data_IF_003944906921
#
_entry.id   IF_003944906921
#
_cell.length_a   1.000
_cell.length_b   1.000
_cell.length_c   1.000
_cell.angle_alpha   90.00
_cell.angle_beta   90.00
_cell.angle_gamma   90.00
#
_symmetry.space_group_name_H-M   'P 1'
#
loop_
_entity.id
_entity.type
_entity.pdbx_description
1 polymer ?
#
# COMPACT_ATOMS: atom_id res chain seq x y z
N UNK A 1 -8.25 -24.97 57.13
CA UNK A 1 -8.70 -23.89 55.88
C UNK A 1 -7.64 -24.46 54.72
N UNK A 2 -8.82 -24.84 53.57
CA UNK A 2 -7.62 -25.38 52.78
C UNK A 2 -7.15 -24.05 51.27
N UNK A 3 -6.19 -24.41 51.49
CA UNK A 3 -5.45 -22.69 50.49
C UNK A 3 -5.48 -23.93 49.23
N UNK A 4 -6.40 -22.87 48.45
CA UNK A 4 -6.62 -23.37 46.95
C UNK A 4 -4.95 -23.24 46.20
N UNK A 5 -4.55 -24.03 45.73
CA UNK A 5 -3.09 -23.84 44.79
C UNK A 5 -3.64 -23.90 43.73
N UNK A 6 -3.33 -22.78 42.65
CA UNK A 6 -3.74 -21.93 41.75
C UNK A 6 -2.54 -22.77 40.51
N UNK A 7 -2.84 -23.06 39.16
CA UNK A 7 -2.00 -23.65 38.51
C UNK A 7 -0.61 -22.99 38.21
N UNK A 8 -0.50 -20.84 39.03
CA UNK A 8 0.41 -20.38 38.84
C UNK A 8 1.26 -20.88 39.77
N UNK A 9 1.01 -21.21 41.22
CA UNK A 9 1.52 -21.95 42.15
C UNK A 9 2.57 -23.36 41.72
N UNK A 10 2.17 -23.35 40.91
CA UNK A 10 3.12 -24.78 40.52
C UNK A 10 4.45 -24.37 39.83
N UNK A 11 5.55 -25.36 40.33
CA UNK A 11 7.29 -24.78 40.02
C UNK A 11 7.03 -24.97 38.56
N UNK A 12 8.29 -24.31 37.92
CA UNK A 12 8.20 -24.00 36.31
C UNK A 12 8.53 -25.77 35.98
N UNK A 13 8.92 -26.24 36.28
CA UNK A 13 9.28 -27.63 35.80
C UNK A 13 7.43 -28.62 35.34
N UNK A 14 6.64 -28.34 36.63
CA UNK A 14 5.65 -28.68 36.19
C UNK A 14 4.88 -28.08 35.05
N UNK A 15 5.09 -26.99 35.18
CA UNK A 15 4.51 -25.98 34.15
C UNK A 15 5.29 -26.57 32.54
N UNK A 16 6.27 -26.57 32.78
CA UNK A 16 6.86 -27.29 31.34
C UNK A 16 6.31 -28.82 30.80
N UNK A 17 5.81 -29.03 32.19
CA UNK A 17 5.73 -30.80 31.85
C UNK A 17 4.44 -30.44 31.22
N UNK A 18 3.60 -29.94 31.77
CA UNK A 18 1.90 -29.68 30.92
C UNK A 18 1.94 -28.93 29.89
N UNK A 19 3.09 -28.28 29.29
CA UNK A 19 3.27 -27.20 28.02
C UNK A 19 3.44 -28.59 27.08
N UNK A 20 4.41 -29.46 27.39
CA UNK A 20 4.83 -30.17 26.32
C UNK A 20 3.78 -31.37 26.46
N UNK A 21 2.58 -31.67 27.18
CA UNK A 21 1.54 -32.27 27.27
C UNK A 21 0.22 -31.66 26.40
N UNK A 22 0.34 -30.73 26.22
CA UNK A 22 -0.49 -29.87 25.34
C UNK A 22 -0.22 -30.09 23.76
N UNK A 23 -1.34 -29.80 23.04
CA UNK A 23 -1.74 -29.48 21.84
C UNK A 23 -1.33 -27.92 21.38
N UNK A 24 -1.19 -27.83 19.94
CA UNK A 24 -0.61 -26.18 20.06
C UNK A 24 -1.89 -25.35 19.78
N UNK A 25 -3.28 -25.59 20.46
CA UNK A 25 -4.15 -24.79 21.01
C UNK A 25 -4.27 -24.71 21.72
N UNK A 26 -4.27 -25.62 22.93
CA UNK A 26 -3.48 -25.43 24.08
C UNK A 26 -2.37 -24.74 24.61
N UNK A 27 -1.62 -24.89 24.30
CA UNK A 27 -0.31 -23.92 24.18
C UNK A 27 -0.38 -22.55 23.72
N UNK A 28 -1.04 -22.38 22.99
CA UNK A 28 -1.72 -20.92 21.77
C UNK A 28 -3.04 -20.30 23.20
N UNK A 29 -3.76 -21.34 23.92
CA UNK A 29 -4.57 -20.66 24.86
C UNK A 29 -3.65 -20.59 26.43
N UNK A 30 -3.04 -21.30 26.53
CA UNK A 30 -2.40 -21.05 28.30
C UNK A 30 -1.40 -20.25 27.92
N UNK A 31 -0.86 -19.77 26.80
CA UNK A 31 0.11 -18.54 26.69
C UNK A 31 -0.33 -17.45 26.48
N UNK A 32 -2.11 -17.27 26.14
CA UNK A 32 -2.81 -15.91 26.54
C UNK A 32 -3.45 -15.83 27.54
N UNK A 33 -3.55 -16.28 28.51
CA UNK A 33 -4.52 -16.47 30.14
C UNK A 33 -3.52 -15.60 31.07
N UNK A 34 -2.37 -15.91 30.72
CA UNK A 34 -1.84 -14.57 31.55
C UNK A 34 -0.02 -13.97 31.10
N UNK A 35 0.74 -13.11 31.60
CA UNK A 35 2.08 -13.12 31.35
C UNK A 35 3.02 -13.90 31.42
N UNK A 36 2.86 -14.20 32.71
CA UNK A 36 3.89 -15.43 33.06
C UNK A 36 3.84 -16.75 32.24
N UNK A 37 2.98 -16.85 31.94
CA UNK A 37 2.70 -18.02 30.95
C UNK A 37 3.20 -17.92 29.92
N UNK A 38 3.12 -16.93 29.32
CA UNK A 38 3.13 -16.33 28.15
C UNK A 38 4.92 -16.44 28.39
N UNK A 39 5.64 -15.56 29.39
CA UNK A 39 7.22 -16.22 29.49
C UNK A 39 7.95 -17.18 29.78
N UNK A 40 7.19 -18.08 30.45
CA UNK A 40 7.58 -19.76 31.44
C UNK A 40 7.61 -20.56 30.22
N UNK A 41 6.01 -20.61 29.10
CA UNK A 41 5.89 -22.17 28.62
C UNK A 41 6.28 -21.40 27.15
N UNK A 42 7.25 -22.45 26.12
CA UNK A 42 7.92 -22.60 25.13
C UNK A 42 6.67 -22.10 23.91
N UNK A 43 7.32 -21.30 23.13
CA UNK A 43 6.04 -21.31 21.93
C UNK A 43 6.43 -22.30 20.97
N UNK A 44 4.89 -22.43 20.59
CA UNK A 44 4.51 -23.77 19.71
C UNK A 44 5.97 -23.36 18.43
N UNK A 45 6.03 -25.01 17.49
CA UNK A 45 7.06 -24.73 17.16
C UNK A 45 6.68 -24.58 15.36
N UNK A 46 6.93 -24.25 14.75
CA UNK A 46 6.28 -24.02 13.17
C UNK A 46 5.84 -25.53 12.90
N UNK A 47 6.47 -26.56 13.19
CA UNK A 47 5.60 -28.12 12.92
C UNK A 47 4.71 -28.07 13.54
N UNK A 48 4.68 -28.16 14.94
CA UNK A 48 3.31 -28.31 15.43
C UNK A 48 2.14 -26.84 14.96
N UNK A 49 2.46 -25.98 14.94
CA UNK A 49 1.19 -25.00 13.90
C UNK A 49 0.60 -25.75 12.80
N UNK A 50 1.65 -26.48 11.49
CA UNK A 50 1.69 -27.19 10.66
C UNK A 50 0.53 -28.04 10.70
N UNK A 51 0.68 -28.81 12.14
CA UNK A 51 -0.13 -30.27 12.36
C UNK A 51 -1.25 -29.65 12.64
N UNK A 52 -1.55 -28.58 13.41
CA UNK A 52 -2.85 -27.89 14.46
C UNK A 52 -3.82 -27.32 13.08
N UNK A 53 -3.18 -27.11 11.89
CA UNK A 53 -3.93 -26.64 10.69
C UNK A 53 -4.34 -27.70 10.00
N UNK A 54 -4.02 -29.16 10.45
CA UNK A 54 -4.97 -30.56 9.58
C UNK A 54 -6.13 -30.84 10.71
N UNK A 55 -5.85 -30.16 11.56
CA UNK A 55 -6.70 -30.77 12.77
C UNK A 55 -8.07 -30.33 11.83
N UNK A 56 -9.32 -30.80 12.33
CA UNK A 56 -10.64 -30.86 12.45
C UNK A 56 -10.73 -28.91 12.76
N UNK A 57 -10.57 -28.07 13.77
CA UNK A 57 -10.40 -26.88 14.10
C UNK A 57 -10.15 -26.09 13.32
N UNK A 58 -8.70 -26.44 12.94
CA UNK A 58 -7.67 -25.80 11.95
C UNK A 58 -8.20 -25.47 10.41
N UNK A 59 -9.32 -26.87 10.19
CA UNK A 59 -9.77 -26.61 8.91
C UNK A 59 -10.87 -25.61 8.75
N UNK A 60 -11.69 -25.83 9.92
CA UNK A 60 -13.18 -25.19 9.66
C UNK A 60 -13.13 -24.03 10.26
N UNK A 61 -12.14 -23.03 10.86
CA UNK A 61 -11.89 -22.06 10.45
C UNK A 61 -10.95 -21.37 9.60
N UNK A 62 -10.81 -22.46 8.62
CA UNK A 62 -9.38 -21.92 7.49
C UNK A 62 -8.16 -21.41 7.83
N UNK A 63 -7.59 -21.99 9.07
CA UNK A 63 -6.15 -21.30 9.78
C UNK A 63 -5.29 -21.79 8.90
N UNK A 64 -4.13 -21.21 8.73
CA UNK A 64 -2.62 -21.62 8.41
C UNK A 64 -1.42 -21.10 9.37
N UNK A 65 -0.38 -21.64 9.53
CA UNK A 65 0.70 -21.35 9.92
C UNK A 65 1.59 -20.46 9.38
N UNK A 66 1.95 -18.97 10.12
CA UNK A 66 3.24 -18.71 9.52
C UNK A 66 4.53 -18.79 10.30
N UNK A 67 5.47 -19.24 9.13
CA UNK A 67 6.92 -19.78 9.57
C UNK A 67 7.70 -18.40 10.25
N UNK A 68 7.70 -17.01 9.89
CA UNK A 68 8.01 -16.11 10.78
C UNK A 68 7.71 -15.54 11.88
N UNK A 69 6.09 -15.40 12.04
CA UNK A 69 5.39 -14.86 13.45
C UNK A 69 4.77 -16.28 14.43
N UNK A 70 5.10 -17.46 13.52
CA UNK A 70 4.84 -18.45 14.44
C UNK A 70 3.01 -18.53 15.34
N UNK A 71 2.75 -17.95 14.13
CA UNK A 71 1.04 -18.09 14.83
C UNK A 71 0.13 -18.58 13.47
N UNK A 72 -0.55 -18.68 13.67
CA UNK A 72 -2.03 -19.72 13.33
C UNK A 72 -2.70 -18.45 12.70
N UNK A 73 -2.94 -17.86 11.89
CA UNK A 73 -3.74 -16.60 11.12
C UNK A 73 -5.03 -17.30 10.08
N UNK A 74 -5.97 -16.65 10.24
CA UNK A 74 -7.01 -16.70 9.47
C UNK A 74 -6.87 -16.45 7.23
N UNK A 75 -6.75 -17.79 6.80
CA UNK A 75 -6.86 -17.35 5.52
C UNK A 75 -6.84 -15.78 4.73
N UNK A 76 -7.57 -15.04 5.00
CA UNK A 76 -7.38 -13.30 4.79
C UNK A 76 -5.67 -13.07 4.91
N UNK A 77 -4.95 -13.45 6.43
CA UNK A 77 -3.54 -12.66 6.66
C UNK A 77 -2.91 -13.65 5.25
N UNK A 78 -3.25 -14.27 4.67
CA UNK A 78 -2.20 -14.59 3.46
C UNK A 78 -2.54 -14.63 2.19
N UNK A 79 -1.34 -14.15 1.33
CA UNK A 79 -1.88 -14.34 -0.41
C UNK A 79 -1.96 -15.37 -0.80
N UNK A 80 -2.93 -15.69 -1.98
CA UNK A 80 -3.21 -16.80 -2.40
C UNK A 80 -2.14 -17.71 -3.16
N UNK A 81 -0.82 -16.82 -3.60
CA UNK A 81 0.03 -17.62 -3.68
C UNK A 81 0.79 -18.26 -2.86
N UNK A 82 0.44 -18.12 -1.38
CA UNK A 82 0.51 -18.82 -0.23
C UNK A 82 0.07 -19.90 0.49
N UNK A 83 -1.11 -20.19 -0.44
CA UNK A 83 -2.05 -21.05 -0.10
C UNK A 83 -2.43 -21.87 -0.86
N UNK A 84 -2.10 -21.92 -2.82
CA UNK A 84 -2.42 -22.34 -3.19
C UNK A 84 -1.23 -23.23 -3.92
N UNK A 85 -1.42 -24.05 -4.84
CA UNK A 85 -0.52 -25.38 -5.73
C UNK A 85 0.73 -25.91 -4.64
N UNK A 86 2.07 -25.67 -4.73
CA UNK A 86 2.91 -26.57 -3.78
C UNK A 86 2.37 -26.03 -2.50
N UNK A 87 2.11 -24.78 -1.65
CA UNK A 87 2.04 -23.93 -0.18
C UNK A 87 0.66 -24.31 0.13
N UNK A 88 -0.17 -24.92 -0.17
CA UNK A 88 -1.66 -25.56 0.25
C UNK A 88 -1.41 -26.09 1.51
N UNK A 89 -2.19 -26.44 2.40
CA UNK A 89 -1.94 -27.62 3.55
C UNK A 89 -1.62 -28.43 3.75
N UNK A 90 -1.69 -29.02 2.43
CA UNK A 90 -1.38 -30.23 2.47
C UNK A 90 -0.32 -30.30 1.24
N UNK A 91 0.35 -29.82 0.72
CA UNK A 91 1.36 -29.01 -0.07
C UNK A 91 2.94 -29.54 0.53
N UNK A 92 4.03 -29.77 0.09
CA UNK A 92 5.40 -30.35 0.66
C UNK A 92 5.74 -28.66 0.94
N UNK A 93 5.45 -27.67 0.07
CA UNK A 93 6.18 -26.04 0.63
C UNK A 93 5.43 -25.30 1.85
N UNK A 94 3.93 -25.99 2.34
CA UNK A 94 3.13 -25.96 3.50
C UNK A 94 4.59 -24.40 4.19
N UNK A 95 5.94 -25.54 4.56
CA UNK A 95 7.07 -25.23 5.67
C UNK A 95 7.37 -23.64 5.30
N UNK A 96 6.88 -22.93 4.07
CA UNK A 96 7.58 -22.03 3.63
C UNK A 96 6.51 -20.52 3.56
N UNK A 97 5.50 -21.18 4.35
CA UNK A 97 4.18 -19.69 3.82
C UNK A 97 4.19 -18.73 4.76
N UNK A 98 4.07 -17.64 4.66
CA UNK A 98 3.96 -16.78 5.52
C UNK A 98 3.05 -16.09 5.44
N UNK A 99 2.73 -14.58 6.55
CA UNK A 99 1.33 -14.14 6.76
C UNK A 99 2.00 -12.88 5.75
N UNK A 100 0.75 -11.86 5.34
CA UNK A 100 1.55 -10.74 4.43
C UNK A 100 1.70 -9.99 5.53
N UNK A 101 1.14 -9.65 6.45
CA UNK A 101 2.04 -9.10 7.54
C UNK A 101 3.36 -8.92 7.90
N UNK A 102 4.40 -10.70 7.82
CA UNK A 102 5.24 -10.86 7.25
C UNK A 102 5.84 -10.71 6.21
N UNK A 103 5.25 -10.33 5.59
CA UNK A 103 5.48 -10.19 4.16
C UNK A 103 6.04 -8.42 3.88
N UNK A 104 5.14 -8.03 4.56
CA UNK A 104 5.17 -6.51 4.44
C UNK A 104 6.31 -6.18 5.33
N UNK A 105 6.87 -6.70 6.25
CA UNK A 105 7.92 -6.57 7.70
C UNK A 105 8.51 -7.46 7.44
N UNK A 106 9.43 -8.04 6.65
CA UNK A 106 9.89 -8.94 6.54
C UNK A 106 11.05 -8.97 7.83
N UNK A 107 11.93 -10.53 8.09
CA UNK A 107 12.97 -10.14 9.17
C UNK A 107 14.14 -9.64 8.83
N UNK A 108 14.80 -8.89 9.32
CA UNK A 108 16.21 -8.19 8.65
C UNK A 108 17.06 -9.72 7.83
N UNK A 109 17.80 -8.91 6.58
CA UNK A 109 18.21 -10.31 5.86
C UNK A 109 17.46 -10.77 4.95
N UNK A 110 15.91 -10.34 4.91
CA UNK A 110 15.09 -11.36 3.86
C UNK A 110 14.33 -9.99 3.32
N UNK A 111 14.22 -10.35 1.83
CA UNK A 111 13.61 -9.17 0.99
C UNK A 111 12.05 -10.31 0.53
N UNK A 112 11.14 -9.81 0.65
CA UNK A 112 9.68 -10.10 0.47
C UNK A 112 8.78 -9.39 -0.14
N UNK A 113 7.73 -9.05 0.20
CA UNK A 113 6.77 -7.88 -0.54
C UNK A 113 7.35 -6.08 -0.30
N UNK A 114 8.08 -5.62 -1.60
CA UNK A 114 8.54 -4.18 -1.79
C UNK A 114 7.01 -3.37 -2.08
N UNK A 115 7.59 -2.28 -1.97
CA UNK A 115 6.82 -1.30 -2.63
C UNK A 115 6.27 -1.28 -4.56
N UNK A 116 5.16 -0.84 -4.31
CA UNK A 116 4.41 -1.66 -6.34
C UNK A 116 3.96 -2.78 -6.31
N UNK A 117 4.22 -3.98 -5.62
CA UNK A 117 3.98 -5.46 -5.41
C UNK A 117 2.44 -5.62 -5.06
N UNK A 118 2.11 -6.05 -6.17
CA UNK A 118 0.30 -6.44 -5.93
C UNK A 118 0.48 -8.24 -5.67
N UNK A 119 -0.33 -7.89 -4.60
CA UNK A 119 -0.28 -9.55 -3.43
C UNK A 119 -2.13 -9.46 -3.78
N UNK A 120 -2.69 -11.04 -4.51
CA UNK A 120 -3.89 -11.43 -4.40
C UNK A 120 -4.39 -11.50 -2.80
N UNK A 121 -5.62 -11.36 -2.18
CA UNK A 121 -5.89 -12.09 -0.91
C UNK A 121 -6.98 -12.37 -1.87
N UNK A 122 -7.94 -13.76 -1.15
CA UNK A 122 -9.46 -13.92 -1.73
C UNK A 122 -9.37 -13.38 -3.04
N UNK A 123 -8.98 -13.48 -3.56
CA UNK A 123 -9.44 -12.91 -5.39
C UNK A 123 -9.09 -11.40 -5.56
N UNK A 124 -9.53 -10.60 -4.75
CA UNK A 124 -8.99 -9.69 -4.47
C UNK A 124 -7.38 -8.94 -4.66
N UNK A 125 -7.22 -7.74 -5.59
CA UNK A 125 -5.72 -7.67 -5.64
C UNK A 125 -6.04 -6.34 -4.98
N UNK A 126 -4.62 -6.08 -4.17
CA UNK A 126 -3.85 -5.27 -3.03
C UNK A 126 -2.94 -4.78 -3.31
N UNK A 127 -2.40 -3.91 -3.34
CA UNK A 127 -1.10 -2.92 -3.73
C UNK A 127 0.12 -2.41 -2.57
N UNK A 128 0.81 -2.76 -2.35
CA UNK A 128 1.47 -1.56 -1.50
C UNK A 128 2.16 -0.46 -2.01
N UNK A 129 1.16 0.00 -1.86
CA UNK A 129 1.25 1.76 -2.60
C UNK A 129 2.46 2.21 -2.44
N UNK A 130 3.26 2.54 -3.80
CA UNK A 130 4.58 3.60 -3.51
C UNK A 130 4.39 5.09 -2.94
N UNK A 131 3.58 5.25 -3.15
CA UNK A 131 3.26 6.57 -1.91
C UNK A 131 3.75 6.78 -0.70
N UNK A 132 1.87 5.90 -0.24
CA UNK A 132 1.86 6.00 0.99
C UNK A 132 2.28 4.69 2.11
N UNK A 133 3.10 3.57 0.95
CA UNK A 133 3.48 2.28 2.00
C UNK A 133 2.99 1.86 2.60
N UNK A 134 1.64 1.70 2.19
CA UNK A 134 0.15 1.21 2.83
C UNK A 134 -0.30 -0.19 1.60
N UNK A 135 -0.14 -0.55 2.82
CA UNK A 135 -1.29 -2.20 1.85
C UNK A 135 -2.88 -1.94 1.80
N UNK A 136 -3.25 -1.53 0.64
CA UNK A 136 -4.32 -1.06 0.39
C UNK A 136 -5.24 -2.03 -1.36
N UNK A 137 -6.37 -1.42 -1.81
CA UNK A 137 -7.24 -1.68 -3.04
C UNK A 137 -5.93 -1.45 -4.01
N UNK A 138 -5.72 -2.10 -4.99
CA UNK A 138 -5.54 -1.64 -6.45
C UNK A 138 -6.17 -1.22 -7.04
N UNK A 139 -5.75 -0.31 -7.85
CA UNK A 139 -6.60 0.86 -8.97
C UNK A 139 -6.61 -0.43 -10.32
N UNK A 140 -7.20 -0.65 -10.99
CA UNK A 140 -6.92 -0.99 -12.83
C UNK A 140 -7.73 -0.06 -13.48
N UNK A 141 -6.45 0.54 -14.54
CA UNK A 141 -6.83 1.88 -15.35
C UNK A 141 -6.29 0.68 -16.64
N UNK A 142 -7.52 1.16 -17.36
CA UNK A 142 -6.99 1.05 -19.08
C UNK A 142 -6.51 -0.54 -19.24
N UNK A 143 -6.65 -1.98 -17.89
CA UNK A 143 -6.66 -3.16 -18.22
C UNK A 143 -5.07 -3.15 -17.27
N UNK A 144 -4.75 -2.22 -16.46
CA UNK A 144 -3.27 -2.40 -16.11
C UNK A 144 -3.14 -2.08 -14.71
N UNK A 145 -2.61 -2.96 -13.81
CA UNK A 145 -2.71 -2.35 -12.17
C UNK A 145 -1.83 -1.23 -11.60
N UNK A 146 -2.25 -0.56 -11.26
CA UNK A 146 -1.10 0.42 -10.85
C UNK A 146 -0.26 0.27 -9.79
N UNK A 147 0.35 0.66 -9.43
CA UNK A 147 2.03 0.59 -8.30
C UNK A 147 1.51 1.54 -6.84
N UNK A 148 -0.30 2.56 -7.16
CA UNK A 148 -0.54 3.17 -6.39
C UNK A 148 -1.66 2.52 -5.98
N UNK A 149 -2.35 3.10 -4.81
CA UNK A 149 -3.26 2.90 -4.30
C UNK A 149 -4.61 3.36 -4.30
N UNK A 150 -5.68 3.01 -4.67
CA UNK A 150 -7.29 3.63 -4.42
C UNK A 150 -7.14 4.99 -4.55
N UNK A 151 -6.47 5.54 -3.05
CA UNK A 151 -6.50 6.64 -2.03
C UNK A 151 -5.59 7.08 -2.92
N UNK A 152 -4.28 7.05 -2.72
CA UNK A 152 -3.25 8.48 -3.72
C UNK A 152 -3.63 8.72 -4.87
N UNK A 153 -4.58 7.62 -5.50
CA UNK A 153 -4.61 7.78 -7.20
C UNK A 153 -5.75 8.69 -7.04
N UNK A 154 -6.58 8.58 -6.49
CA UNK A 154 -7.94 9.77 -6.49
C UNK A 154 -6.89 11.28 -6.04
N UNK A 155 -6.33 11.49 -4.77
CA UNK A 155 -6.13 12.48 -4.36
C UNK A 155 -4.87 13.04 -5.01
N UNK A 156 -4.10 12.10 -6.15
CA UNK A 156 -3.55 13.13 -7.31
C UNK A 156 -4.56 13.54 -8.73
N UNK A 157 -5.81 12.73 -8.97
CA UNK A 157 -6.51 13.01 -9.79
C UNK A 157 -7.28 14.41 -9.05
N UNK A 158 -7.46 14.22 -8.27
CA UNK A 158 -8.17 15.79 -7.57
C UNK A 158 -7.28 17.08 -7.60
N UNK A 159 -5.86 16.97 -7.20
CA UNK A 159 -4.86 17.71 -7.27
C UNK A 159 -4.27 17.78 -8.58
N UNK A 160 -4.44 17.75 -9.60
CA UNK A 160 -4.75 17.67 -11.08
C UNK A 160 -5.57 18.38 -11.84
N UNK A 161 -6.47 17.96 -11.10
CA UNK A 161 -7.74 18.77 -11.48
C UNK A 161 -7.93 20.30 -11.12
N UNK A 162 -7.45 20.44 -9.93
CA UNK A 162 -7.64 21.67 -9.03
C UNK A 162 -6.41 22.71 -10.37
N UNK A 163 -5.05 21.89 -10.22
CA UNK A 163 -4.05 22.59 -10.92
C UNK A 163 -4.75 22.75 -12.24
N UNK A 164 -5.32 22.34 -13.22
CA UNK A 164 -5.64 22.64 -13.83
C UNK A 164 -7.05 23.66 -14.23
N UNK A 165 -7.68 23.96 -13.01
CA UNK A 165 -8.58 25.09 -12.83
C UNK A 165 -7.73 26.45 -12.38
N UNK A 166 -6.85 26.00 -11.83
CA UNK A 166 -6.01 27.05 -11.85
C UNK A 166 -5.51 27.70 -12.87
N UNK A 167 -4.86 26.80 -13.02
CA UNK A 167 -4.01 27.32 -14.55
C UNK A 167 -4.92 27.86 -15.62
N UNK A 168 -6.41 27.40 -15.60
CA UNK A 168 -7.29 28.14 -16.67
C UNK A 168 -7.51 29.51 -16.21
N UNK A 169 -7.90 29.89 -15.02
CA UNK A 169 -8.55 31.14 -14.01
C UNK A 169 -7.20 31.75 -14.87
N UNK A 170 -5.67 31.74 -14.21
CA UNK A 170 -4.97 32.72 -14.71
C UNK A 170 -4.84 32.87 -16.04
N UNK A 171 -4.74 32.08 -16.99
CA UNK A 171 -4.76 32.16 -18.31
C UNK A 171 -5.69 33.54 -18.66
N UNK A 172 -7.12 33.28 -18.45
CA UNK A 172 -8.28 34.04 -18.27
C UNK A 172 -7.87 35.72 -17.94
N UNK A 173 -7.36 35.26 -16.67
CA UNK A 173 -7.04 36.84 -16.56
C UNK A 173 -6.16 37.71 -17.04
N UNK A 174 -5.23 37.03 -17.40
CA UNK A 174 -3.73 37.11 -18.22
C UNK A 174 -3.99 37.79 -19.62
N UNK A 175 -5.38 37.10 -20.51
CA UNK A 175 -5.92 37.50 -21.46
C UNK A 175 -6.89 38.37 -21.57
N UNK A 176 -7.53 38.64 -20.00
CA UNK A 176 -8.34 40.19 -19.61
C UNK A 176 -6.98 41.46 -19.70
N UNK A 177 -6.44 41.01 -18.66
CA UNK A 177 -5.17 42.07 -18.45
C UNK A 177 -4.26 42.49 -19.68
N UNK A 178 -3.94 41.94 -20.46
CA UNK A 178 -3.52 42.10 -22.08
C UNK A 178 -4.91 43.00 -22.69
N UNK A 179 -5.99 42.54 -22.63
CA UNK A 179 -6.71 42.77 -23.77
C UNK A 179 -6.81 44.64 -22.98
N UNK A 180 -7.02 44.76 -21.49
CA UNK A 180 -7.05 46.12 -20.99
C UNK A 180 -5.95 47.13 -21.19
N UNK A 181 -4.47 46.57 -21.03
CA UNK A 181 -3.42 47.19 -21.86
C UNK A 181 -3.54 47.22 -23.49
N UNK A 182 -4.22 46.48 -24.37
CA UNK A 182 -4.53 47.24 -25.74
C UNK A 182 -5.48 47.89 -25.95
N UNK A 183 -6.66 48.45 -25.01
CA UNK A 183 -7.45 49.59 -24.56
C UNK A 183 -7.24 50.57 -24.36
N UNK A 184 -6.45 50.37 -23.38
CA UNK A 184 -5.66 51.77 -23.17
C UNK A 184 -4.54 52.38 -23.84
N UNK A 185 -4.18 51.60 -24.33
CA UNK A 185 -3.17 52.32 -25.51
C UNK A 185 -4.19 52.77 -26.69
N UNK A 186 -5.06 52.72 -27.43
CA UNK A 186 -5.83 52.57 -28.40
C UNK A 186 -6.58 53.96 -27.79
N UNK A 187 -7.06 54.26 -26.26
CA UNK A 187 -7.48 55.44 -25.57
C UNK A 187 -6.61 56.66 -25.47
N UNK A 188 -5.23 56.15 -25.66
CA UNK A 188 -4.20 57.00 -25.53
C UNK A 188 -3.50 57.51 -26.72
N UNK A 189 -3.24 56.88 -27.49
CA UNK A 189 -2.79 57.25 -28.87
C UNK A 189 -3.76 57.27 -29.95
N UNK A 190 -4.89 56.95 -29.86
CA UNK A 190 -6.14 57.26 -31.01
C UNK A 190 -5.96 56.06 -31.56
N UNK A 191 -6.71 56.28 -31.88
CA UNK A 191 -7.37 55.46 -33.92
C UNK A 191 -6.28 55.86 -35.06
N UNK A 192 -5.16 55.81 -34.58
CA UNK A 192 -4.38 56.02 -35.98
C UNK A 192 -4.99 55.32 -36.96
N UNK A 193 -4.89 56.03 -38.14
CA UNK A 193 -5.56 54.84 -39.17
C UNK A 193 -4.38 54.32 -39.70
N UNK A 194 -4.39 52.69 -39.91
CA UNK A 194 -3.68 52.37 -40.48
C UNK A 194 -3.10 52.41 -41.69
N UNK A 195 -1.65 52.76 -41.38
CA UNK A 195 -0.69 53.59 -42.68
C UNK A 195 0.93 53.48 -41.85
N UNK A 196 1.42 52.67 -41.45
CA UNK A 196 2.78 51.92 -41.73
C UNK A 196 3.26 51.00 -41.00
N UNK A 197 3.19 49.48 -41.35
CA UNK A 197 3.90 48.63 -40.70
C UNK A 197 4.01 47.80 -39.61
N UNK A 198 3.10 47.17 -39.54
CA UNK A 198 2.98 45.66 -38.92
C UNK A 198 4.32 45.55 -38.00
N UNK A 199 4.55 45.74 -37.34
CA UNK A 199 5.03 45.26 -35.76
C UNK A 199 4.76 45.13 -34.80
N UNK A 200 4.47 43.42 -34.26
CA UNK A 200 4.08 43.39 -33.37
C UNK A 200 4.64 44.00 -31.70
N UNK A 201 3.92 44.34 -30.90
CA UNK A 201 4.88 45.22 -29.71
C UNK A 201 5.82 43.85 -29.50
N UNK A 202 7.00 44.16 -29.19
CA UNK A 202 7.92 43.49 -28.72
C UNK A 202 7.16 41.87 -27.05
N UNK A 203 7.35 41.01 -27.43
CA UNK A 203 7.00 40.17 -26.40
C UNK A 203 7.74 40.69 -25.09
N UNK A 204 6.78 40.66 -24.06
CA UNK A 204 7.58 40.98 -22.99
C UNK A 204 8.41 39.18 -22.23
N UNK A 205 8.89 40.02 -21.51
CA UNK A 205 10.24 38.75 -20.86
C UNK A 205 9.30 37.37 -20.38
N UNK A 206 7.98 37.68 -19.77
CA UNK A 206 6.80 36.81 -18.97
C UNK A 206 6.40 36.19 -20.75
N UNK A 207 6.06 36.49 -21.55
CA UNK A 207 5.76 35.97 -22.50
C UNK A 207 7.02 35.30 -23.93
N UNK A 208 8.00 35.54 -23.37
CA UNK A 208 9.16 35.15 -24.07
C UNK A 208 9.71 33.08 -23.34
N UNK A 209 9.05 33.60 -21.71
CA UNK A 209 8.85 32.76 -21.53
C UNK A 209 8.14 31.86 -20.95
N UNK A 210 6.61 31.92 -21.45
CA UNK A 210 5.91 31.30 -21.63
C UNK A 210 5.49 30.55 -23.11
N UNK A 211 6.03 31.66 -23.86
CA UNK A 211 6.37 30.82 -25.25
C UNK A 211 7.30 29.74 -25.27
N UNK A 212 8.41 29.66 -24.21
CA UNK A 212 9.65 28.81 -24.14
C UNK A 212 8.43 27.58 -23.66
N UNK A 213 7.90 27.31 -22.57
CA UNK A 213 7.40 26.46 -21.86
C UNK A 213 6.78 26.19 -22.58
N UNK A 214 5.25 26.46 -23.23
CA UNK A 214 4.70 25.54 -24.72
C UNK A 214 5.39 24.70 -25.65
N UNK A 215 6.84 25.58 -26.10
CA UNK A 215 7.61 24.61 -27.30
C UNK A 215 8.34 23.46 -26.58
N UNK A 216 8.52 23.43 -25.18
CA UNK A 216 9.28 22.56 -24.37
C UNK A 216 8.03 21.33 -24.20
N UNK A 217 6.88 21.65 -23.70
CA UNK A 217 5.71 20.64 -23.79
C UNK A 217 5.08 19.61 -24.76
N UNK A 218 5.15 20.99 -26.07
CA UNK A 218 5.15 20.41 -27.98
C UNK A 218 6.07 19.23 -28.34
N UNK A 219 7.31 19.48 -27.73
CA UNK A 219 8.48 18.42 -28.02
C UNK A 219 8.19 17.26 -27.58
N UNK A 220 7.71 17.17 -25.67
CA UNK A 220 7.76 16.00 -25.10
C UNK A 220 6.55 14.94 -25.49
N UNK A 221 5.72 15.63 -26.61
CA UNK A 221 4.60 14.84 -27.22
C UNK A 221 4.76 14.15 -28.45
N UNK A 222 5.81 14.51 -28.75
CA UNK A 222 5.90 14.60 -30.67
C UNK A 222 7.41 13.14 -30.17
N UNK A 223 7.96 12.88 -29.08
CA UNK A 223 9.72 12.22 -29.04
C UNK A 223 8.44 10.43 -28.09
N UNK A 224 7.26 10.57 -28.12
CA UNK A 224 6.62 8.97 -27.13
C UNK A 224 5.73 8.57 -28.60
N UNK A 225 5.77 8.75 -29.48
CA UNK A 225 5.10 7.91 -30.75
C UNK A 225 6.17 7.44 -31.58
#
# INVERSE_FOLDING_TARGET
>A
MSQSITIRDLPAEILHIIAQNLDAFGLIRLRRTCRDFRESIPSPTHRELIDAERTEFGFQNDLYACRDCLKLRPRAKFGDNMVKKKKAKFGYDAVNRWCVDCGINPRPGTNRYTAGNHIRILGETLVICMRCRKLRAAVLEEGTWLHDCQTCRYARATEERDAYERARREMIQLRVEQAERRARRRELWGSVPDSDTLLPPSPTSSELFLEMLQAEFSHDWADQL
#
